data_IF_553134385479
#
_entry.id   IF_553134385479
#
_cell.length_a   1.000
_cell.length_b   1.000
_cell.length_c   1.000
_cell.angle_alpha   90.00
_cell.angle_beta   90.00
_cell.angle_gamma   90.00
#
_symmetry.space_group_name_H-M   'P 1'
#
loop_
_entity.id
_entity.type
_entity.pdbx_description
1 polymer ?
#
# COMPACT_ATOMS: atom_id res chain seq x y z
N UNK A 1 -10.33 -36.67 -7.90
CA UNK A 1 -11.66 -37.00 -7.79
C UNK A 1 -11.97 -35.89 -6.29
N UNK A 2 -11.30 -36.52 -5.40
CA UNK A 2 -11.37 -35.47 -4.02
C UNK A 2 -11.02 -34.40 -4.27
N UNK A 3 -10.07 -33.64 -4.74
CA UNK A 3 -9.50 -32.14 -5.12
C UNK A 3 -10.73 -31.82 -5.91
N UNK A 4 -11.49 -32.53 -6.53
CA UNK A 4 -12.42 -31.63 -7.17
C UNK A 4 -13.84 -31.74 -6.66
N UNK A 5 -14.10 -32.46 -6.11
CA UNK A 5 -15.20 -32.60 -5.45
C UNK A 5 -15.74 -32.33 -3.83
N UNK A 6 -14.70 -33.10 -2.90
CA UNK A 6 -14.86 -32.28 -1.59
C UNK A 6 -14.41 -31.23 -1.03
N UNK A 7 -12.98 -31.02 -1.38
CA UNK A 7 -12.64 -29.65 -0.62
C UNK A 7 -13.41 -28.47 -1.16
N UNK A 8 -14.05 -28.50 -2.74
CA UNK A 8 -15.00 -27.18 -2.60
C UNK A 8 -16.15 -27.35 -2.17
N UNK A 9 -17.22 -28.27 -1.32
CA UNK A 9 -18.21 -28.23 -0.78
C UNK A 9 -17.58 -27.98 0.78
N UNK A 10 -16.43 -28.79 1.32
CA UNK A 10 -15.58 -27.91 2.42
C UNK A 10 -15.85 -26.20 2.55
N UNK A 11 -14.94 -26.10 1.43
CA UNK A 11 -14.64 -24.48 1.63
C UNK A 11 -16.41 -23.56 1.43
N UNK A 12 -17.27 -24.11 0.99
CA UNK A 12 -19.09 -23.90 0.89
C UNK A 12 -18.88 -24.50 2.32
N UNK A 13 -18.84 -24.77 2.55
CA UNK A 13 -19.37 -25.23 4.78
C UNK A 13 -18.58 -24.39 5.52
N UNK A 14 -17.54 -23.70 4.88
CA UNK A 14 -16.46 -22.80 5.96
C UNK A 14 -17.24 -21.94 5.60
N UNK A 15 -17.62 -21.34 4.45
CA UNK A 15 -18.18 -19.96 4.36
C UNK A 15 -19.28 -19.44 4.52
N UNK A 16 -20.26 -20.64 5.14
CA UNK A 16 -21.75 -20.84 5.70
C UNK A 16 -21.48 -20.47 6.94
N UNK A 17 -20.45 -21.36 7.62
CA UNK A 17 -20.30 -20.98 9.00
C UNK A 17 -19.47 -21.12 9.51
N UNK A 18 -18.33 -19.96 9.86
CA UNK A 18 -16.79 -20.03 9.81
C UNK A 18 -16.72 -20.24 11.26
N UNK A 19 -17.40 -19.56 11.81
CA UNK A 19 -17.28 -20.25 13.36
C UNK A 19 -17.15 -21.85 14.20
N UNK A 20 -17.54 -22.56 13.30
CA UNK A 20 -17.23 -23.96 13.54
C UNK A 20 -15.40 -24.30 13.54
N UNK A 21 -14.75 -23.67 13.25
CA UNK A 21 -13.47 -23.64 12.92
C UNK A 21 -12.88 -23.32 14.69
N UNK A 22 -13.33 -22.53 15.13
CA UNK A 22 -12.82 -21.53 16.27
C UNK A 22 -13.59 -22.33 17.56
N UNK A 23 -14.62 -23.02 17.32
CA UNK A 23 -15.45 -24.14 18.00
C UNK A 23 -14.51 -25.80 18.18
N UNK A 24 -13.54 -25.98 17.33
CA UNK A 24 -12.70 -26.90 17.17
C UNK A 24 -11.91 -27.44 18.09
N UNK A 25 -11.40 -28.36 18.93
CA UNK A 25 -10.15 -29.05 19.29
C UNK A 25 -9.44 -29.49 18.70
N UNK A 26 -9.26 -28.95 16.72
CA UNK A 26 -7.76 -29.27 15.95
C UNK A 26 -6.56 -28.57 16.63
N UNK A 27 -5.67 -28.86 16.37
CA UNK A 27 -4.49 -28.48 16.73
C UNK A 27 -4.13 -27.17 15.91
N UNK A 28 -4.66 -27.13 14.57
CA UNK A 28 -4.35 -26.28 13.73
C UNK A 28 -6.06 -26.26 12.83
N UNK A 29 -5.68 -25.35 11.41
CA UNK A 29 -6.52 -24.80 10.53
C UNK A 29 -6.56 -26.27 9.73
N UNK A 30 -5.30 -26.43 9.13
CA UNK A 30 -4.77 -27.75 8.52
C UNK A 30 -5.26 -29.06 8.95
N UNK A 31 -5.09 -29.48 10.40
CA UNK A 31 -5.83 -30.61 10.96
C UNK A 31 -7.22 -30.66 10.95
N UNK A 32 -7.57 -29.13 11.01
CA UNK A 32 -9.25 -29.72 11.30
C UNK A 32 -9.55 -29.65 9.66
N UNK A 33 -9.25 -29.23 8.72
CA UNK A 33 -9.40 -29.51 7.36
C UNK A 33 -9.33 -30.65 6.79
N UNK A 34 -8.74 -31.60 7.20
CA UNK A 34 -7.74 -33.04 6.52
C UNK A 34 -8.88 -33.85 7.74
N UNK A 35 -9.15 -33.78 8.67
CA UNK A 35 -10.81 -34.43 9.38
C UNK A 35 -11.90 -34.26 8.62
N UNK A 36 -12.45 -33.17 8.66
CA UNK A 36 -13.51 -32.97 7.83
C UNK A 36 -13.37 -33.54 6.44
N UNK A 37 -12.08 -33.59 5.50
CA UNK A 37 -12.33 -33.91 4.69
C UNK A 37 -12.11 -35.79 4.75
N UNK A 38 -11.53 -36.32 5.83
CA UNK A 38 -11.85 -37.91 5.79
C UNK A 38 -13.02 -37.85 6.55
N UNK A 39 -13.83 -37.17 6.99
CA UNK A 39 -14.85 -37.64 7.42
C UNK A 39 -16.13 -37.79 6.05
N UNK A 40 -15.92 -36.92 5.33
CA UNK A 40 -16.56 -36.79 3.38
C UNK A 40 -16.28 -37.69 2.75
N UNK A 41 -14.98 -38.23 2.90
CA UNK A 41 -14.54 -39.37 1.72
C UNK A 41 -13.45 -40.22 2.31
N UNK A 42 -13.63 -40.80 3.48
CA UNK A 42 -13.09 -41.57 4.86
C UNK A 42 -12.14 -41.80 4.07
N UNK A 43 -11.03 -43.44 3.86
CA UNK A 43 -9.83 -43.62 3.62
C UNK A 43 -8.70 -42.75 2.79
N UNK A 44 -10.01 -41.96 1.77
CA UNK A 44 -8.99 -41.61 0.95
C UNK A 44 -8.34 -40.00 1.13
N UNK A 45 -9.33 -39.67 2.07
CA UNK A 45 -9.10 -37.93 2.82
C UNK A 45 -7.17 -38.59 3.19
N UNK A 46 -7.25 -39.67 3.58
CA UNK A 46 -5.65 -39.67 4.52
C UNK A 46 -4.57 -39.78 3.76
N UNK A 47 -4.71 -39.76 2.48
CA UNK A 47 -3.94 -39.58 1.24
C UNK A 47 -3.78 -38.27 0.70
N UNK A 48 -4.36 -37.18 1.28
CA UNK A 48 -4.22 -35.68 1.44
C UNK A 48 -2.33 -35.21 1.88
N UNK A 49 -1.99 -35.88 2.81
CA UNK A 49 -0.67 -35.70 3.90
C UNK A 49 0.41 -36.48 3.29
N UNK A 50 0.20 -37.30 1.93
CA UNK A 50 1.20 -38.40 1.57
C UNK A 50 2.18 -37.61 0.96
N UNK A 51 3.37 -37.24 1.35
CA UNK A 51 4.86 -36.34 0.70
C UNK A 51 4.72 -35.41 1.16
N UNK A 52 4.10 -34.65 2.25
CA UNK A 52 3.92 -33.15 2.62
C UNK A 52 3.95 -33.30 4.36
N UNK A 53 5.06 -31.83 4.45
CA UNK A 53 5.04 -32.08 5.87
C UNK A 53 3.95 -30.50 6.05
N UNK A 54 3.82 -30.09 7.54
CA UNK A 54 3.50 -28.86 7.56
C UNK A 54 4.32 -27.63 7.38
N UNK A 55 5.40 -27.83 7.09
CA UNK A 55 6.52 -26.81 6.81
C UNK A 55 6.22 -26.17 5.60
N UNK A 56 6.06 -27.32 4.33
CA UNK A 56 6.21 -26.17 2.80
C UNK A 56 4.89 -26.71 2.77
N UNK A 57 3.84 -26.82 3.40
CA UNK A 57 2.42 -26.58 3.37
C UNK A 57 1.67 -25.33 3.53
N UNK A 58 2.25 -24.31 5.11
CA UNK A 58 2.29 -23.43 5.55
C UNK A 58 2.68 -22.61 4.51
N UNK A 59 4.36 -22.92 3.89
CA UNK A 59 4.95 -21.63 3.31
C UNK A 59 3.88 -21.46 1.45
N UNK A 60 3.47 -22.32 1.71
CA UNK A 60 2.84 -22.23 0.50
C UNK A 60 1.64 -21.72 0.17
N UNK A 61 0.82 -21.94 1.53
CA UNK A 61 -0.28 -21.05 1.51
C UNK A 61 -0.41 -19.66 1.75
N UNK A 62 0.59 -19.17 2.62
CA UNK A 62 0.88 -17.85 2.60
C UNK A 62 1.07 -17.55 2.12
N UNK A 63 2.28 -18.26 0.72
CA UNK A 63 2.16 -17.39 -1.01
C UNK A 63 1.16 -17.12 -1.57
N UNK A 64 0.18 -18.19 -1.21
CA UNK A 64 -1.15 -17.97 -2.39
C UNK A 64 -1.76 -16.75 -1.49
N UNK A 65 -2.26 -17.13 -0.55
CA UNK A 65 -2.38 -15.87 0.24
C UNK A 65 -2.17 -14.17 -0.08
N UNK A 66 -0.62 -14.50 -0.30
CA UNK A 66 0.22 -13.44 -0.49
C UNK A 66 -0.37 -12.96 -2.30
N UNK A 67 0.00 -13.77 -2.78
CA UNK A 67 -0.57 -13.56 -4.83
C UNK A 67 -2.00 -12.92 -4.59
N UNK A 68 -3.30 -13.42 -3.94
CA UNK A 68 -4.58 -12.94 -3.86
C UNK A 68 -3.80 -11.29 -3.52
N UNK A 69 -3.63 -11.15 -2.09
CA UNK A 69 -3.48 -9.59 -1.41
C UNK A 69 -2.73 -8.86 -2.64
N UNK A 70 -1.70 -8.81 -3.23
CA UNK A 70 -1.06 -8.40 -4.11
C UNK A 70 -2.12 -7.77 -5.26
N UNK A 71 -2.76 -8.80 -5.96
CA UNK A 71 -3.74 -8.85 -6.87
C UNK A 71 -4.58 -6.64 -6.09
N UNK A 72 -5.14 -7.50 -5.24
CA UNK A 72 -6.44 -6.58 -4.17
C UNK A 72 -5.35 -5.31 -4.31
N UNK A 73 -3.99 -5.14 -3.97
CA UNK A 73 -3.55 -4.23 -3.67
C UNK A 73 -3.30 -3.56 -4.72
N UNK A 74 -3.01 -4.28 -6.08
CA UNK A 74 -2.79 -3.44 -7.10
C UNK A 74 -3.89 -2.82 -8.25
N UNK A 75 -5.69 -3.53 -7.58
CA UNK A 75 -6.24 -3.29 -8.21
C UNK A 75 -6.66 -2.01 -7.53
N UNK A 76 -6.55 -1.48 -5.89
CA UNK A 76 -6.92 -0.39 -5.32
C UNK A 76 -5.61 0.92 -5.27
N UNK A 77 -4.53 0.71 -5.60
CA UNK A 77 -3.52 1.34 -5.93
C UNK A 77 -3.95 2.24 -7.67
N UNK A 78 -4.29 1.31 -8.47
CA UNK A 78 -4.60 1.53 -9.82
C UNK A 78 -6.22 2.42 -9.79
N UNK A 79 -7.30 2.00 -8.63
CA UNK A 79 -8.06 2.93 -8.23
C UNK A 79 -7.70 4.38 -8.00
N UNK A 80 -7.63 4.31 -6.69
CA UNK A 80 -6.24 6.10 -6.23
C UNK A 80 -5.89 6.83 -7.16
N UNK A 81 -4.96 5.77 -8.55
CA UNK A 81 -4.39 6.46 -9.23
C UNK A 81 -5.52 6.92 -10.70
N UNK A 82 -6.64 6.40 -10.82
CA UNK A 82 -7.60 7.10 -11.42
C UNK A 82 -8.20 7.84 -10.89
N UNK A 83 -8.67 8.06 -9.62
CA UNK A 83 -9.57 9.32 -8.50
C UNK A 83 -8.38 10.67 -8.72
N UNK A 84 -7.10 10.51 -8.65
CA UNK A 84 -6.19 11.20 -9.01
C UNK A 84 -6.37 12.00 -10.63
N UNK A 85 -6.08 10.93 -11.25
CA UNK A 85 -6.20 11.90 -12.77
C UNK A 85 -7.53 12.32 -13.12
N UNK A 86 -8.44 11.88 -12.38
CA UNK A 86 -10.27 12.32 -12.75
C UNK A 86 -9.96 14.35 -11.71
N UNK A 87 -9.32 13.80 -10.90
CA UNK A 87 -9.50 15.14 -9.88
C UNK A 87 -8.47 16.13 -10.76
N UNK A 88 -7.33 15.39 -11.31
CA UNK A 88 -6.49 16.64 -11.68
C UNK A 88 -7.60 17.11 -13.54
N UNK A 89 -7.98 16.24 -13.69
CA UNK A 89 -8.63 16.80 -15.25
C UNK A 89 -9.62 18.00 -14.68
N UNK A 90 -10.68 17.45 -13.84
CA UNK A 90 -11.75 18.52 -13.20
C UNK A 90 -11.21 19.78 -12.69
N UNK A 91 -9.61 19.93 -12.55
CA UNK A 91 -9.55 21.14 -11.84
C UNK A 91 -7.74 21.22 -12.55
N UNK A 92 -7.83 21.15 -13.42
CA UNK A 92 -6.58 21.62 -14.31
C UNK A 92 -6.25 23.26 -14.85
N UNK A 93 -7.39 24.39 -14.44
CA UNK A 93 -7.32 25.79 -14.25
C UNK A 93 -7.20 25.94 -12.56
N UNK A 94 -7.16 25.36 -11.36
CA UNK A 94 -6.88 25.98 -10.43
C UNK A 94 -5.15 26.02 -10.17
N UNK A 95 -5.34 27.12 -10.30
CA UNK A 95 -3.92 27.69 -10.37
C UNK A 95 -3.76 27.92 -8.23
N UNK A 96 -2.60 27.13 -7.97
CA UNK A 96 -2.30 27.36 -6.48
C UNK A 96 -0.91 27.91 -6.12
N UNK A 97 -0.49 28.66 -4.76
CA UNK A 97 1.03 28.34 -4.92
C UNK A 97 1.65 27.19 -4.52
N UNK A 98 2.78 26.64 -5.03
CA UNK A 98 3.61 25.76 -4.63
C UNK A 98 3.66 26.28 -3.44
N UNK A 99 5.05 24.94 -2.48
CA UNK A 99 5.59 24.89 -1.24
C UNK A 99 6.92 24.31 -1.91
N UNK A 100 8.23 25.14 -1.23
CA UNK A 100 9.27 24.96 -0.30
C UNK A 100 9.61 25.48 0.98
N UNK A 101 10.05 24.46 2.02
CA UNK A 101 10.10 24.75 3.00
C UNK A 101 8.93 25.10 4.02
N UNK A 102 7.88 25.07 3.33
CA UNK A 102 6.56 25.14 3.98
C UNK A 102 6.19 26.73 3.30
N UNK A 103 7.20 27.73 2.84
CA UNK A 103 7.15 28.58 2.51
C UNK A 103 6.46 28.91 0.95
N UNK A 104 5.87 29.93 0.46
CA UNK A 104 5.37 30.00 -0.62
C UNK A 104 6.57 30.00 -1.82
N UNK A 105 6.24 29.04 -2.73
CA UNK A 105 7.51 29.58 -4.17
C UNK A 105 6.06 29.57 -5.34
N UNK A 106 6.84 29.17 -6.51
CA UNK A 106 6.01 29.27 -7.74
C UNK A 106 5.12 28.71 -7.77
N UNK A 107 3.38 29.35 -8.56
CA UNK A 107 2.55 28.83 -8.93
C UNK A 107 2.68 27.26 -9.25
N UNK A 108 1.48 26.64 -8.98
CA UNK A 108 1.31 25.09 -10.01
C UNK A 108 -0.19 24.99 -9.55
N UNK A 109 -0.55 24.16 -10.77
CA UNK A 109 -1.95 23.64 -10.93
C UNK A 109 -2.16 22.87 -9.59
N UNK A 110 -3.51 22.46 -9.02
CA UNK A 110 -3.93 21.34 -8.20
C UNK A 110 -3.83 20.16 -8.95
N UNK A 111 -4.13 20.25 -10.56
CA UNK A 111 -3.55 18.77 -10.98
C UNK A 111 -2.07 18.58 -11.19
N UNK A 112 -1.26 19.42 -11.36
CA UNK A 112 -0.03 18.97 -11.11
C UNK A 112 0.27 17.96 -9.95
N UNK A 113 0.01 18.89 -8.71
CA UNK A 113 0.07 18.50 -7.51
C UNK A 113 -0.67 16.82 -7.68
N UNK A 114 -1.88 16.27 -7.78
CA UNK A 114 -2.23 15.39 -8.25
C UNK A 114 -1.62 14.55 -9.08
N UNK A 115 -1.14 14.63 -10.32
CA UNK A 115 -0.09 14.01 -10.42
C UNK A 115 1.26 13.51 -10.02
N UNK A 116 1.64 14.56 -9.58
CA UNK A 116 2.87 13.89 -8.67
C UNK A 116 2.59 12.87 -7.08
N UNK A 117 1.32 12.58 -7.27
CA UNK A 117 1.18 11.62 -6.25
C UNK A 117 0.80 10.22 -7.42
N UNK A 118 0.41 10.59 -8.76
CA UNK A 118 0.31 8.85 -9.40
C UNK A 118 1.36 8.91 -9.74
N UNK A 119 2.12 9.76 -9.77
CA UNK A 119 4.01 8.92 -10.09
C UNK A 119 4.75 8.31 -9.01
N UNK A 120 4.42 8.49 -7.75
CA UNK A 120 4.93 7.70 -6.35
C UNK A 120 3.76 6.49 -6.43
N UNK A 121 2.15 6.57 -6.93
CA UNK A 121 1.65 5.31 -6.92
C UNK A 121 2.05 4.16 -8.24
N UNK A 122 2.55 5.06 -9.46
CA UNK A 122 3.26 3.80 -10.21
C UNK A 122 4.45 3.27 -9.92
N UNK A 123 5.37 4.06 -9.15
CA UNK A 123 6.10 3.45 -8.43
C UNK A 123 6.05 2.31 -7.34
N UNK A 124 4.80 1.89 -6.45
CA UNK A 124 4.02 1.03 -5.77
C UNK A 124 4.05 0.54 -6.43
N UNK A 125 3.07 0.49 -7.73
CA UNK A 125 2.66 -0.47 -8.27
C UNK A 125 4.42 -2.07 -8.86
N UNK A 126 5.03 -0.89 -9.38
CA UNK A 126 6.18 -1.48 -10.06
C UNK A 126 6.57 -2.07 -8.73
N UNK A 127 7.08 -1.81 -7.51
CA UNK A 127 7.49 -2.88 -6.54
C UNK A 127 6.58 -3.63 -6.22
N UNK A 128 5.04 -3.88 -6.14
CA UNK A 128 3.89 -5.09 -5.93
C UNK A 128 4.56 -5.68 -7.27
N UNK A 129 4.47 -5.59 -7.84
CA UNK A 129 4.98 -6.55 -9.84
C UNK A 129 6.18 -7.16 -9.34
N UNK A 130 7.47 -6.48 -8.90
CA UNK A 130 8.38 -7.04 -8.94
C UNK A 130 8.52 -7.89 -7.52
N UNK A 131 7.70 -7.93 -6.48
CA UNK A 131 7.90 -8.85 -5.35
C UNK A 131 7.22 -10.09 -6.09
N UNK A 132 5.74 -9.77 -6.29
CA UNK A 132 4.92 -10.64 -7.15
C UNK A 132 5.96 -12.06 -7.69
N UNK A 133 7.03 -11.42 -8.85
CA UNK A 133 7.44 -11.99 -9.69
C UNK A 133 8.31 -12.80 -8.78
N UNK A 134 9.04 -12.41 -8.03
CA UNK A 134 9.95 -13.56 -6.65
C UNK A 134 8.96 -14.49 -5.74
N UNK A 135 7.72 -13.80 -5.25
CA UNK A 135 6.75 -14.74 -4.60
C UNK A 135 6.18 -15.87 -5.60
N UNK A 136 6.31 -15.66 -7.02
CA UNK A 136 5.45 -16.64 -7.72
C UNK A 136 6.09 -17.83 -7.92
N UNK A 137 6.97 -19.05 -6.75
CA UNK A 137 7.50 -19.96 -7.33
C UNK A 137 6.77 -20.73 -5.93
N UNK A 138 6.29 -21.88 -6.42
CA UNK A 138 5.85 -23.36 -4.84
C UNK A 138 7.01 -23.67 -4.59
N UNK A 139 6.63 -23.54 -2.91
CA UNK A 139 7.69 -24.37 -2.04
C UNK A 139 6.95 -26.26 -2.01
N UNK A 140 6.02 -26.31 -2.29
CA UNK A 140 5.01 -27.58 -1.99
C UNK A 140 5.69 -28.75 -2.54
N UNK A 141 6.03 -29.73 -1.77
CA UNK A 141 7.07 -30.99 -2.26
C UNK A 141 8.43 -30.96 -1.58
N UNK A 142 8.86 -29.85 -0.68
CA UNK A 142 10.08 -30.18 -0.41
C UNK A 142 9.83 -30.45 1.13
N UNK A 143 8.69 -31.18 1.62
CA UNK A 143 8.61 -32.26 3.18
C UNK A 143 8.97 -30.82 4.08
N UNK A 144 9.52 -31.33 4.85
CA UNK A 144 10.34 -30.70 6.36
C UNK A 144 10.90 -30.08 5.53
N UNK A 145 12.33 -30.32 5.04
CA UNK A 145 13.67 -29.47 4.65
C UNK A 145 13.99 -30.54 3.72
N UNK A 146 14.05 -31.56 3.00
CA UNK A 146 15.21 -32.26 2.88
C UNK A 146 14.23 -33.49 1.47
N UNK A 147 13.07 -32.73 1.11
CA UNK A 147 12.30 -33.20 0.03
C UNK A 147 11.60 -34.35 0.01
N UNK A 148 11.35 -35.34 -0.27
CA UNK A 148 10.22 -36.60 -0.12
C UNK A 148 10.59 -38.01 -1.12
N UNK A 149 10.61 -38.88 -0.79
CA UNK A 149 10.73 -40.06 -1.39
C UNK A 149 9.78 -40.43 -2.30
N UNK A 150 8.75 -39.75 -2.34
CA UNK A 150 7.84 -39.80 -3.19
C UNK A 150 7.80 -39.47 -4.52
N UNK A 151 7.36 -40.26 -5.82
CA UNK A 151 7.54 -39.69 -7.45
C UNK A 151 6.58 -38.16 -7.37
N UNK A 152 7.14 -37.01 -7.34
CA UNK A 152 5.85 -36.02 -7.10
C UNK A 152 6.90 -34.99 -7.99
N UNK A 153 6.19 -34.68 -9.42
CA UNK A 153 6.29 -33.92 -10.26
C UNK A 153 6.02 -32.57 -10.12
N UNK A 154 6.86 -31.31 -8.72
CA UNK A 154 6.53 -30.48 -8.16
C UNK A 154 6.31 -29.21 -9.02
N UNK A 155 6.57 -29.28 -10.76
CA UNK A 155 6.76 -28.28 -11.65
C UNK A 155 4.83 -28.74 -11.86
N UNK A 156 4.48 -29.54 -12.19
CA UNK A 156 2.91 -29.77 -12.50
C UNK A 156 2.30 -29.23 -11.45
N UNK A 157 2.53 -29.90 -10.04
CA UNK A 157 2.11 -29.36 -8.91
C UNK A 157 1.88 -27.62 -8.69
N UNK A 158 2.94 -27.24 -8.90
CA UNK A 158 3.21 -25.78 -8.77
C UNK A 158 2.58 -25.20 -9.94
N UNK A 159 1.75 -25.60 -10.81
CA UNK A 159 1.18 -24.94 -11.98
C UNK A 159 -0.36 -25.26 -11.76
N UNK A 160 -0.57 -26.27 -10.94
CA UNK A 160 -2.33 -26.41 -10.59
C UNK A 160 -2.31 -25.53 -10.13
N UNK A 161 -1.45 -24.67 -8.87
CA UNK A 161 -1.97 -24.14 -7.81
C UNK A 161 -1.58 -22.75 -8.26
N UNK A 162 -1.08 -22.76 -9.73
CA UNK A 162 -1.30 -21.25 -10.24
C UNK A 162 -0.28 -20.63 -9.68
N UNK A 163 1.33 -21.11 -9.66
CA UNK A 163 2.48 -20.46 -9.73
C UNK A 163 3.16 -21.29 -11.06
N UNK A 164 3.90 -19.62 -10.80
CA UNK A 164 5.11 -19.92 -12.32
C UNK A 164 5.82 -20.81 -12.67
N UNK A 165 6.54 -21.53 -11.43
CA UNK A 165 7.24 -22.64 -10.93
C UNK A 165 7.69 -23.39 -9.90
N UNK A 166 8.31 -24.72 -9.28
CA UNK A 166 8.64 -24.70 -8.62
C UNK A 166 9.79 -24.02 -8.04
N UNK A 167 10.45 -24.30 -6.70
CA UNK A 167 11.28 -23.95 -5.66
C UNK A 167 12.18 -25.10 -6.33
N UNK A 168 13.82 -24.22 -6.21
CA UNK A 168 14.78 -24.96 -6.51
C UNK A 168 15.54 -26.05 -5.35
N UNK A 169 15.89 -25.48 -4.42
CA UNK A 169 16.13 -25.91 -2.65
C UNK A 169 15.39 -26.44 -1.90
N UNK A 170 15.29 -27.70 -1.69
CA UNK A 170 13.90 -27.62 -0.53
C UNK A 170 14.15 -26.96 0.93
N UNK A 171 15.76 -27.10 1.45
CA UNK A 171 15.83 -26.27 2.41
C UNK A 171 15.78 -25.03 2.33
N UNK A 172 16.02 -24.42 1.67
CA UNK A 172 15.75 -22.71 1.94
C UNK A 172 13.90 -22.40 1.40
N UNK A 173 13.54 -23.46 0.84
CA UNK A 173 11.93 -23.23 0.04
C UNK A 173 11.25 -22.80 1.59
N UNK A 174 11.47 -23.91 2.46
CA UNK A 174 10.89 -23.92 4.14
C UNK A 174 10.81 -22.95 4.70
N UNK A 175 12.15 -22.28 4.70
CA UNK A 175 12.62 -21.09 5.53
C UNK A 175 12.62 -19.69 5.04
N UNK A 176 12.73 -19.56 3.35
CA UNK A 176 12.56 -18.26 2.66
C UNK A 176 11.08 -17.78 3.14
N UNK A 177 11.25 -16.26 3.62
CA UNK A 177 10.34 -15.36 3.95
C UNK A 177 10.80 -13.82 3.13
N UNK A 178 12.07 -14.00 2.38
CA UNK A 178 11.74 -12.54 1.78
C UNK A 178 10.13 -12.26 1.07
N UNK A 179 9.47 -12.89 0.58
CA UNK A 179 8.54 -12.32 0.35
C UNK A 179 7.44 -11.66 1.24
N UNK A 180 7.67 -11.75 2.35
CA UNK A 180 7.41 -11.35 3.27
C UNK A 180 7.99 -9.73 3.81
N UNK A 181 9.01 -10.19 3.89
CA UNK A 181 10.34 -8.91 3.89
C UNK A 181 9.93 -7.72 2.95
N UNK A 182 9.86 -8.23 1.69
CA UNK A 182 9.90 -7.20 0.29
C UNK A 182 8.19 -6.82 0.98
N UNK A 183 7.33 -7.61 0.40
CA UNK A 183 5.51 -6.97 0.82
C UNK A 183 5.72 -5.90 1.88
N UNK A 184 6.18 -6.41 3.12
CA UNK A 184 6.00 -5.22 3.96
C UNK A 184 7.08 -3.77 4.15
N UNK A 185 8.23 -3.92 2.88
CA UNK A 185 9.07 -2.97 2.50
C UNK A 185 8.39 -2.08 1.78
N UNK A 186 7.31 -2.95 0.57
CA UNK A 186 6.42 -2.04 -0.30
C UNK A 186 5.56 -1.43 0.58
N UNK A 187 4.57 -1.80 1.32
CA UNK A 187 3.75 -1.37 2.29
C UNK A 187 4.36 -0.34 2.80
N UNK A 188 5.62 -0.42 3.53
CA UNK A 188 6.33 0.96 4.29
C UNK A 188 6.26 1.63 3.50
N UNK A 189 6.85 1.53 2.12
CA UNK A 189 7.03 2.72 1.63
C UNK A 189 5.46 3.43 0.87
N UNK A 190 4.47 2.80 0.46
CA UNK A 190 3.50 3.07 0.30
C UNK A 190 2.57 3.72 0.89
N UNK A 191 3.07 3.70 2.13
CA UNK A 191 2.10 4.38 3.45
C UNK A 191 3.10 5.40 3.41
N UNK A 192 4.76 5.73 3.72
CA UNK A 192 5.06 7.20 3.56
C UNK A 192 4.81 7.69 2.60
N UNK A 193 4.12 7.45 0.71
CA UNK A 193 3.49 8.41 0.02
C UNK A 193 2.32 8.72 0.54
N UNK A 194 1.40 8.14 1.02
CA UNK A 194 -0.15 8.26 1.60
C UNK A 194 -0.08 9.43 2.81
N UNK A 195 0.78 8.91 3.67
CA UNK A 195 1.33 9.81 4.72
C UNK A 195 1.39 11.42 3.85
N UNK A 196 2.75 11.21 3.56
CA UNK A 196 2.89 13.07 2.46
C UNK A 196 1.51 13.07 1.65
N UNK A 197 0.46 12.23 1.02
CA UNK A 197 -0.94 12.63 0.69
C UNK A 197 -1.85 13.38 1.92
N UNK A 198 -1.69 12.88 2.63
CA UNK A 198 -2.68 13.36 3.97
C UNK A 198 -2.69 13.95 4.36
N UNK A 199 -0.67 14.81 4.85
CA UNK A 199 -0.43 15.62 5.41
C UNK A 199 -0.27 17.41 4.23
N UNK A 200 -0.47 17.03 3.15
CA UNK A 200 -0.82 17.82 2.26
C UNK A 200 -2.14 18.44 2.20
N UNK A 201 -3.01 17.49 2.07
CA UNK A 201 -4.43 17.66 1.79
C UNK A 201 -5.12 18.37 3.38
N UNK A 202 -4.51 17.78 4.56
CA UNK A 202 -4.68 18.31 6.18
C UNK A 202 -4.43 19.85 5.86
N UNK A 203 -3.04 20.31 5.18
CA UNK A 203 -2.56 21.89 5.21
C UNK A 203 -3.39 22.42 4.18
N UNK A 204 -3.75 21.90 2.86
CA UNK A 204 -4.34 22.51 2.51
C UNK A 204 -6.03 22.95 2.85
N UNK A 205 -6.08 21.88 3.39
CA UNK A 205 -7.82 22.00 4.57
C UNK A 205 -7.96 22.98 5.97
N UNK A 206 -6.90 23.20 5.95
CA UNK A 206 -7.07 24.48 7.42
C UNK A 206 -7.73 25.65 7.44
N UNK A 207 -7.89 26.18 8.12
CA UNK A 207 -8.48 27.79 7.71
C UNK A 207 -7.66 28.88 7.28
N UNK A 208 -6.39 28.59 7.78
CA UNK A 208 -5.12 29.54 7.05
C UNK A 208 -5.15 29.08 5.78
N UNK A 209 -4.77 28.10 5.10
CA UNK A 209 -4.64 27.76 3.30
C UNK A 209 -6.13 28.00 2.79
N UNK A 210 -7.03 27.47 3.30
CA UNK A 210 -7.97 27.02 2.73
C UNK A 210 -8.67 26.68 1.33
N UNK A 211 -7.69 26.11 0.55
CA UNK A 211 -7.24 25.43 -0.68
C UNK A 211 -8.19 24.78 -1.27
N UNK A 212 -8.49 23.67 -0.26
CA UNK A 212 -9.24 22.39 -0.19
C UNK A 212 -10.70 22.33 0.64
N UNK A 213 -11.52 21.78 0.65
CA UNK A 213 -12.49 21.15 2.03
C UNK A 213 -13.11 20.36 1.42
N UNK A 214 -12.82 19.14 2.37
CA UNK A 214 -12.80 17.76 2.82
C UNK A 214 -15.03 17.62 3.08
N UNK A 215 -15.12 16.07 1.97
CA UNK A 215 -16.10 16.16 2.50
C UNK A 215 -16.76 15.60 4.18
N UNK A 216 -17.91 15.45 4.18
CA UNK A 216 -18.62 15.42 5.86
C UNK A 216 -18.47 13.60 6.11
N UNK A 217 -18.23 13.26 5.05
CA UNK A 217 -18.01 11.05 4.93
C UNK A 217 -16.69 11.19 5.31
N UNK A 218 -15.55 11.79 5.23
CA UNK A 218 -14.52 11.61 5.55
C UNK A 218 -13.70 12.90 6.06
N UNK A 219 -14.71 13.28 7.68
CA UNK A 219 -14.21 14.58 8.37
C UNK A 219 -15.31 13.82 9.57
N UNK A 220 -14.80 14.38 10.62
CA UNK A 220 -15.43 14.09 12.24
C UNK A 220 -15.83 16.19 12.75
N UNK A 221 -16.81 16.03 13.27
CA UNK A 221 -17.18 17.27 13.86
C UNK A 221 -16.96 17.21 15.48
N UNK A 222 -16.66 18.51 15.89
CA UNK A 222 -16.45 18.48 17.51
C UNK A 222 -17.72 18.67 18.15
N UNK A 223 -17.31 17.72 19.63
CA UNK A 223 -18.69 17.90 20.39
C UNK A 223 -18.72 18.89 21.22
N UNK A 224 -17.57 19.97 20.93
CA UNK A 224 -17.00 21.14 21.92
C UNK A 224 -17.63 22.20 20.81
N UNK A 225 -17.31 22.38 20.03
CA UNK A 225 -17.08 23.25 18.67
C UNK A 225 -17.98 22.89 17.61
N UNK A 226 -19.31 23.48 17.36
CA UNK A 226 -20.22 23.01 16.37
C UNK A 226 -19.49 23.10 15.22
N UNK A 227 -18.46 24.11 14.76
CA UNK A 227 -18.10 24.90 13.63
C UNK A 227 -17.16 24.17 12.67
N UNK A 228 -16.55 23.21 13.85
CA UNK A 228 -15.04 22.55 12.97
C UNK A 228 -15.40 21.16 12.82
N UNK A 229 -14.92 21.18 11.79
CA UNK A 229 -14.29 19.98 10.67
C UNK A 229 -13.26 19.30 10.91
N UNK A 230 -13.01 17.99 11.82
CA UNK A 230 -11.58 17.30 11.59
C UNK A 230 -11.11 16.52 10.67
N UNK A 231 -10.09 16.31 10.08
CA UNK A 231 -9.34 16.19 8.83
C UNK A 231 -9.43 14.36 9.53
N UNK A 232 -10.21 14.00 9.92
CA UNK A 232 -10.09 12.51 10.88
C UNK A 232 -9.20 11.22 9.82
N UNK A 233 -9.76 11.42 8.68
CA UNK A 233 -9.59 10.07 7.99
C UNK A 233 -8.50 10.23 7.21
N UNK A 234 -7.38 11.25 7.06
CA UNK A 234 -5.92 12.08 6.55
C UNK A 234 -5.27 12.16 7.51
N UNK A 235 -5.82 12.00 8.81
CA UNK A 235 -5.09 11.90 10.24
C UNK A 235 -4.66 10.64 10.39
N UNK A 236 -6.00 9.29 10.70
CA UNK A 236 -5.44 8.13 10.78
C UNK A 236 -4.89 7.48 9.56
N UNK A 237 -4.35 7.73 8.21
CA UNK A 237 -3.79 7.35 7.23
C UNK A 237 -2.32 7.50 7.49
N UNK A 238 -2.18 9.03 7.85
CA UNK A 238 -1.13 9.74 8.50
C UNK A 238 -0.39 8.77 9.76
N UNK A 239 -1.14 8.13 10.40
CA UNK A 239 -0.71 8.00 11.72
C UNK A 239 -0.31 6.16 11.61
N UNK A 240 -1.47 5.60 10.67
CA UNK A 240 -0.93 3.96 10.60
C UNK A 240 -0.06 4.09 9.78
N UNK A 241 0.78 4.69 9.46
CA UNK A 241 2.49 4.78 8.67
C UNK A 241 3.34 4.39 9.31
N UNK A 242 3.48 4.26 11.17
CA UNK A 242 4.07 3.50 12.32
C UNK A 242 3.83 2.45 12.23
N UNK A 243 2.27 1.86 12.48
CA UNK A 243 1.92 0.70 12.46
C UNK A 243 2.55 -0.36 11.34
N UNK A 244 2.48 -0.13 9.81
CA UNK A 244 2.89 -1.09 8.80
C UNK A 244 4.87 -0.77 8.72
N UNK A 245 5.21 0.02 9.23
CA UNK A 245 6.66 -0.03 9.49
C UNK A 245 7.23 -0.61 10.62
N UNK A 246 6.53 -0.95 11.65
CA UNK A 246 6.74 -2.05 13.08
C UNK A 246 6.49 -3.00 12.84
N UNK A 247 5.60 -3.53 11.57
CA UNK A 247 5.54 -4.92 11.16
C UNK A 247 6.58 -5.08 10.07
N UNK A 248 7.17 -4.28 9.58
CA UNK A 248 8.33 -4.97 9.02
C UNK A 248 9.69 -4.67 9.46
N UNK A 249 9.85 -3.65 10.54
CA UNK A 249 10.69 -3.56 11.44
C UNK A 249 10.92 -4.99 12.58
N UNK A 250 9.44 -5.48 13.01
CA UNK A 250 9.17 -7.25 13.88
C UNK A 250 9.76 -8.09 13.18
N UNK A 251 9.50 -8.33 11.86
CA UNK A 251 9.61 -9.73 11.42
C UNK A 251 10.85 -9.66 10.76
N UNK A 252 12.25 -8.38 10.24
CA UNK A 252 13.55 -8.37 10.40
C UNK A 252 14.03 -8.68 11.52
N UNK A 253 13.60 -8.67 12.52
CA UNK A 253 14.16 -9.15 13.94
C UNK A 253 13.36 -10.47 13.92
N UNK A 254 12.46 -10.68 13.62
CA UNK A 254 12.32 -12.53 13.67
C UNK A 254 12.89 -13.30 13.17
N UNK A 255 13.80 -12.62 11.72
CA UNK A 255 14.16 -13.73 10.93
C UNK A 255 15.90 -13.43 10.88
N UNK A 256 16.18 -12.74 11.95
CA UNK A 256 17.66 -12.24 11.82
C UNK A 256 18.11 -13.33 12.73
N UNK A 257 18.76 -14.01 12.68
CA UNK A 257 20.01 -15.14 12.59
C UNK A 257 18.96 -16.57 13.67
N UNK A 258 17.94 -16.73 12.51
CA UNK A 258 17.47 -17.82 12.57
C UNK A 258 18.25 -18.53 11.76
N UNK A 259 18.80 -20.48 12.39
CA UNK A 259 18.81 -21.41 11.53
C UNK A 259 17.90 -21.87 9.99
N UNK A 260 18.46 -21.90 8.94
CA UNK A 260 17.56 -22.67 8.27
C UNK A 260 16.79 -23.84 8.19
N UNK A 261 15.79 -24.05 7.32
CA UNK A 261 14.81 -24.75 8.06
C UNK A 261 13.23 -24.26 8.26
N UNK A 262 12.67 -24.45 9.45
CA UNK A 262 11.67 -23.99 10.02
C UNK A 262 11.84 -23.93 11.12
N UNK A 263 11.56 -22.89 11.89
CA UNK A 263 11.50 -22.29 13.13
C UNK A 263 10.45 -21.96 13.91
N UNK A 264 9.62 -22.37 15.32
CA UNK A 264 8.53 -21.75 15.77
C UNK A 264 8.36 -20.09 15.44
N UNK A 265 9.54 -19.51 15.66
CA UNK A 265 9.40 -18.20 15.48
C UNK A 265 8.86 -17.23 14.29
N UNK A 266 9.16 -18.39 12.92
CA UNK A 266 8.53 -18.05 11.88
C UNK A 266 6.77 -17.95 11.98
N UNK A 267 6.11 -18.49 13.25
CA UNK A 267 4.79 -18.27 13.39
C UNK A 267 4.36 -16.42 13.36
N UNK A 268 5.55 -16.03 13.78
CA UNK A 268 5.28 -14.49 13.52
C UNK A 268 5.17 -13.90 12.48
N UNK A 269 5.39 -14.40 11.52
CA UNK A 269 5.54 -14.09 9.99
C UNK A 269 3.90 -13.62 9.49
N UNK A 270 2.89 -13.88 10.35
CA UNK A 270 1.31 -13.71 9.70
C UNK A 270 0.85 -12.34 9.95
N UNK A 271 0.82 -12.45 11.39
CA UNK A 271 -0.24 -11.58 12.02
C UNK A 271 0.00 -10.11 11.56
N UNK A 272 1.78 -9.81 11.08
CA UNK A 272 2.21 -8.25 11.21
C UNK A 272 1.94 -7.91 9.51
N UNK A 273 2.17 -8.93 8.99
CA UNK A 273 1.96 -9.04 6.72
C UNK A 273 0.66 -8.94 7.18
N UNK A 274 -0.58 -9.42 8.06
CA UNK A 274 -2.06 -9.37 7.27
C UNK A 274 -2.01 -8.22 7.99
N UNK A 275 -2.27 -7.76 8.86
CA UNK A 275 -2.22 -6.43 9.63
C UNK A 275 -1.59 -5.15 8.69
N UNK A 276 -0.58 -5.40 8.29
CA UNK A 276 0.30 -4.54 7.56
C UNK A 276 -0.70 -4.16 6.28
N UNK A 277 -0.79 -5.45 5.72
CA UNK A 277 -0.92 -5.61 4.21
C UNK A 277 -2.66 -4.93 4.14
N UNK A 278 -3.61 -5.48 5.13
CA UNK A 278 -5.28 -4.74 5.32
C UNK A 278 -4.80 -3.23 5.16
N UNK A 279 -4.02 -2.69 6.67
CA UNK A 279 -3.79 -1.53 6.73
C UNK A 279 -3.51 -0.45 5.36
N UNK A 280 -2.46 -0.97 5.01
CA UNK A 280 -2.21 -0.56 3.59
C UNK A 280 -3.61 -0.55 2.45
N UNK A 281 -4.37 -1.32 1.94
CA UNK A 281 -5.61 -1.60 1.62
C UNK A 281 -6.26 -0.67 1.74
N UNK A 282 -6.62 -0.36 3.42
CA UNK A 282 -8.09 0.36 3.77
C UNK A 282 -7.37 2.06 3.54
N UNK A 283 -6.05 2.28 3.29
CA UNK A 283 -5.82 3.65 3.55
C UNK A 283 -5.69 3.92 1.99
N UNK A 284 -5.63 3.04 1.03
CA UNK A 284 -5.16 3.67 -0.36
C UNK A 284 -7.20 3.29 -1.00
N UNK A 285 -7.98 2.80 -0.43
CA UNK A 285 -9.46 2.87 -0.18
C UNK A 285 -10.24 4.48 0.46
N UNK A 286 -9.63 4.24 1.60
CA UNK A 286 -9.43 5.72 1.90
C UNK A 286 -9.39 7.20 1.49
N UNK A 287 -7.78 6.91 0.93
CA UNK A 287 -7.55 8.31 -0.01
C UNK A 287 -8.57 7.93 -1.10
N UNK A 288 -8.55 7.18 -1.92
CA UNK A 288 -10.01 7.39 -2.93
C UNK A 288 -11.02 7.81 -2.41
N UNK A 289 -11.39 7.77 -1.45
CA UNK A 289 -12.91 8.15 -0.73
C UNK A 289 -12.91 9.37 -0.21
N UNK A 290 -11.21 10.41 -0.04
CA UNK A 290 -11.01 11.67 -0.11
C UNK A 290 -11.32 12.50 -0.73
N UNK A 291 -10.77 11.98 -2.17
CA UNK A 291 -10.87 12.62 -3.53
C UNK A 291 -12.12 12.55 -3.92
N UNK A 292 -13.14 11.74 -3.71
CA UNK A 292 -14.15 12.04 -4.88
C UNK A 292 -15.22 12.91 -4.06
N UNK A 293 -15.30 13.17 -2.64
CA UNK A 293 -15.90 14.47 -2.25
C UNK A 293 -14.89 16.21 -1.89
N UNK A 294 -14.04 16.20 -2.60
CA UNK A 294 -13.06 16.95 -2.16
C UNK A 294 -13.77 18.12 -3.12
N UNK A 295 -13.83 19.71 -2.71
CA UNK A 295 -13.76 20.82 -3.66
C UNK A 295 -12.88 21.66 -3.45
N UNK A 296 -12.51 21.90 -4.24
CA UNK A 296 -10.87 22.85 -4.76
C UNK A 296 -11.57 24.21 -4.30
N UNK A 297 -11.03 25.30 -4.09
CA UNK A 297 -11.56 26.35 -3.87
C UNK A 297 -10.55 27.32 -4.56
N UNK A 298 -10.86 27.47 -6.23
CA UNK A 298 -10.15 28.10 -7.15
C UNK A 298 -9.96 29.56 -6.68
N UNK A 299 -10.92 30.53 -5.93
CA UNK A 299 -10.86 31.55 -5.78
C UNK A 299 -9.39 32.11 -4.75
N UNK A 300 -9.71 31.22 -3.90
CA UNK A 300 -8.73 31.16 -2.72
C UNK A 300 -7.52 30.83 -2.73
N UNK A 301 -7.27 29.63 -3.89
CA UNK A 301 -6.11 29.30 -4.22
C UNK A 301 -5.36 30.44 -5.60
N UNK A 302 -6.54 31.01 -6.48
CA UNK A 302 -5.67 31.91 -6.83
C UNK A 302 -5.27 33.11 -6.41
N UNK A 303 -6.08 33.96 -5.00
CA UNK A 303 -5.62 34.95 -4.74
C UNK A 303 -4.38 34.70 -4.11
N UNK A 304 -4.25 33.63 -3.04
CA UNK A 304 -2.71 32.87 -2.59
C UNK A 304 -1.91 32.87 -3.04
N UNK A 305 -2.17 32.10 -4.19
CA UNK A 305 -1.26 32.27 -5.87
C UNK A 305 0.11 33.79 -5.87
N UNK A 306 -1.01 35.03 -5.63
CA UNK A 306 -0.79 35.85 -6.19
C UNK A 306 0.26 37.17 -5.05
N UNK A 307 0.27 36.35 -3.80
CA UNK A 307 0.87 37.09 -2.78
C UNK A 307 2.10 36.35 -2.61
N UNK A 308 3.18 37.27 -1.82
CA UNK A 308 4.23 37.28 -1.78
C UNK A 308 4.65 37.24 -3.06
N UNK A 309 4.71 37.76 -4.12
CA UNK A 309 5.47 38.07 -5.28
C UNK A 309 5.94 36.74 -5.42
N UNK A 310 5.19 35.57 -5.68
CA UNK A 310 6.00 34.27 -5.92
C UNK A 310 5.99 34.03 -7.81
N UNK A 311 6.04 35.25 -8.70
CA UNK A 311 5.76 35.38 -9.94
C UNK A 311 7.22 36.40 -10.17
N UNK A 312 7.89 36.38 -8.98
CA UNK A 312 9.17 37.41 -9.17
C UNK A 312 10.31 36.36 -10.07
N UNK A 313 9.94 35.03 -9.77
CA UNK A 313 11.29 34.28 -10.50
C UNK A 313 11.17 34.51 -12.14
N UNK A 314 9.27 34.01 -12.84
CA UNK A 314 9.25 34.57 -14.06
C UNK A 314 9.35 35.71 -14.44
N UNK A 315 9.81 37.21 -14.05
CA UNK A 315 9.98 38.29 -14.42
C UNK A 315 11.42 38.57 -14.47
N UNK A 316 12.17 37.76 -13.91
CA UNK A 316 13.46 36.97 -13.74
C UNK A 316 13.98 36.41 -15.23
N UNK A 317 13.13 35.68 -15.35
CA UNK A 317 13.49 34.76 -16.85
C UNK A 317 13.19 35.41 -17.87
N UNK A 318 11.78 36.49 -17.84
CA UNK A 318 11.47 37.06 -18.76
C UNK A 318 12.41 38.26 -19.08
N UNK A 319 13.62 39.28 -18.05
CA UNK A 319 14.58 39.65 -18.44
C UNK A 319 15.60 38.31 -19.36
N UNK A 320 15.99 37.66 -18.85
CA UNK A 320 16.90 36.42 -18.86
C UNK A 320 16.86 36.19 -20.55
N UNK A 321 15.25 35.93 -21.04
CA UNK A 321 14.93 35.97 -22.09
C UNK A 321 15.00 37.02 -23.27
N UNK A 322 15.42 38.05 -22.49
CA UNK A 322 15.56 39.73 -23.02
C UNK A 322 16.82 40.20 -23.12
N UNK A 323 17.74 39.27 -22.73
CA UNK A 323 19.70 38.75 -23.06
C UNK A 323 20.13 39.43 -21.66
N UNK A 324 19.57 39.73 -20.92
CA UNK A 324 20.06 40.06 -19.76
C UNK A 324 20.89 38.80 -18.71
N UNK A 325 21.91 39.16 -18.45
CA UNK A 325 23.01 37.94 -17.57
C UNK A 325 21.88 37.29 -16.12
N UNK A 326 21.58 36.09 -15.97
CA UNK A 326 20.26 35.92 -15.09
C UNK A 326 20.82 36.52 -13.63
N UNK A 327 22.27 36.69 -13.49
CA UNK A 327 22.16 37.00 -12.06
C UNK A 327 22.06 38.76 -12.45
N UNK A 328 22.34 39.17 -12.62
CA UNK A 328 21.91 41.20 -12.97
C UNK A 328 20.40 40.95 -13.36
N UNK A 329 19.41 40.12 -13.78
CA UNK A 329 18.43 39.53 -13.91
C UNK A 329 17.35 39.45 -12.47
N UNK A 330 18.43 38.71 -11.33
CA UNK A 330 17.95 38.18 -10.49
C UNK A 330 17.81 39.27 -9.32
N UNK A 331 19.21 40.57 -9.40
CA UNK A 331 19.17 41.53 -8.60
C UNK A 331 18.36 42.67 -8.81
N UNK A 332 17.98 42.72 -9.93
CA UNK A 332 16.50 43.75 -10.74
C UNK A 332 15.45 43.37 -10.01
N UNK A 333 15.41 42.22 -9.73
CA UNK A 333 13.85 41.65 -9.58
C UNK A 333 13.74 41.79 -8.17
N UNK A 334 15.21 41.46 -7.64
CA UNK A 334 14.69 41.37 -6.14
C UNK A 334 15.15 43.11 -5.53
N UNK A 335 15.73 44.11 -6.25
CA UNK A 335 15.45 45.56 -5.61
C UNK A 335 14.35 46.45 -6.24
N UNK A 336 12.84 45.21 -7.16
CA UNK A 336 11.70 45.84 -6.98
C UNK A 336 10.69 45.24 -6.56
N UNK A 337 10.82 43.58 -5.64
CA UNK A 337 10.32 43.50 -4.88
C UNK A 337 10.39 44.23 -3.45
N UNK A 338 11.63 44.37 -3.28
CA UNK A 338 12.04 45.59 -1.87
C UNK A 338 11.42 46.62 -2.02
N UNK A 339 11.33 47.04 -3.12
CA UNK A 339 10.74 49.14 -3.16
C UNK A 339 9.01 48.53 -3.15
N UNK A 340 8.62 47.47 -3.85
CA UNK A 340 7.12 46.82 -3.51
C UNK A 340 6.84 46.80 -2.07
N UNK A 341 7.95 46.05 -1.13
CA UNK A 341 7.65 45.52 0.06
C UNK A 341 7.10 47.19 0.76
N UNK A 342 8.14 48.32 0.76
CA UNK A 342 8.63 49.50 1.28
C UNK A 342 6.92 50.12 1.14
N UNK A 343 6.60 49.96 -0.23
CA UNK A 343 5.17 51.13 -0.51
C UNK A 343 4.11 50.47 -0.10
N UNK A 344 4.18 48.92 0.68
CA UNK A 344 3.07 48.32 0.68
C UNK A 344 2.17 47.81 0.38
N UNK A 345 2.58 47.25 -1.26
CA UNK A 345 1.80 46.73 -2.21
C UNK A 345 2.29 44.96 -2.67
#
# INVERSE_FOLDING_TARGET
GVQTCALPILLEDVRARPQQILESDAEDIHSWVEGKLIDKVGQLGKKLHTGRSRNDQVATDLKLWCKDTVSELLTANRQLQSALVETAQNNQDAVMPGYTHLQRAQPVTFAHWCLAYVEMLARDESRLQDALKRLDVSPLGCGALAGTAYEIDREQLAGWLGFASATRNSLDSVSDRDHVLELLSAAAIGMVHLSRFAEDLIFFNTGEAGFVELSDRVTSGSSLMPQKKNPDALELIRGKCGRVQGALTGMMMTLKGLPLAYNKDMQEDKEGLFDALDTWLDCLHMAALVLDGIQVKRPRCQEAAQQGYANATELADYLVAKGVPFREAHHIVGEAVVEAIRQGK
#
